data_IF_290739855004
#
_entry.id   IF_290739855004
#
_cell.length_a   1.000
_cell.length_b   1.000
_cell.length_c   1.000
_cell.angle_alpha   90.00
_cell.angle_beta   90.00
_cell.angle_gamma   90.00
#
_symmetry.space_group_name_H-M   'P 1'
#
loop_
_entity.id
_entity.type
_entity.pdbx_description
1 polymer ?
#
# COMPACT_ATOMS: atom_id res chain seq x y z
N UNK A 1 -5.60 11.13 10.10
CA UNK A 1 -4.94 11.36 11.06
C UNK A 1 -3.86 12.10 10.63
N UNK A 2 -3.29 12.33 9.35
CA UNK A 2 -1.97 13.38 9.09
C UNK A 2 -3.34 14.76 9.31
N UNK A 3 -4.39 15.02 8.42
CA UNK A 3 -4.98 16.45 8.16
C UNK A 3 -5.42 16.85 9.46
N UNK A 4 -5.67 15.86 11.08
CA UNK A 4 -6.18 16.20 12.84
C UNK A 4 -4.88 16.78 12.81
N UNK A 5 -3.75 16.43 12.44
CA UNK A 5 -2.29 16.50 13.22
C UNK A 5 -1.49 17.96 12.68
N UNK A 6 -2.15 18.13 11.34
CA UNK A 6 -1.73 19.36 10.73
C UNK A 6 -2.19 20.63 11.15
N UNK A 7 -3.61 20.06 10.94
CA UNK A 7 -4.70 21.21 11.27
C UNK A 7 -5.06 21.61 12.39
N UNK A 8 -4.90 21.06 13.37
CA UNK A 8 -5.55 20.64 14.74
C UNK A 8 -7.22 20.35 15.06
N UNK A 9 -7.55 19.69 14.42
CA UNK A 9 -8.72 19.61 13.85
C UNK A 9 -9.46 18.31 13.92
N UNK A 10 -10.39 18.30 14.98
CA UNK A 10 -10.87 16.57 15.84
C UNK A 10 -11.71 16.39 15.10
N UNK A 11 -12.03 17.16 13.29
CA UNK A 11 -13.50 16.99 13.07
C UNK A 11 -13.01 15.65 11.75
N UNK A 12 -11.70 15.93 11.36
CA UNK A 12 -10.87 14.64 10.98
C UNK A 12 -10.25 13.46 11.55
N UNK A 13 -10.79 13.62 13.14
CA UNK A 13 -10.39 12.59 14.05
C UNK A 13 -11.55 11.53 13.89
N UNK A 14 -12.81 12.24 13.93
CA UNK A 14 -14.36 11.94 14.17
C UNK A 14 -14.60 11.42 12.89
N UNK A 15 -14.31 11.91 11.37
CA UNK A 15 -14.74 11.06 10.35
C UNK A 15 -13.49 9.47 9.92
N UNK A 16 -12.19 9.60 10.73
CA UNK A 16 -11.64 8.02 10.45
C UNK A 16 -12.11 7.10 11.31
N UNK A 17 -12.68 7.93 12.76
CA UNK A 17 -13.49 6.61 13.22
C UNK A 17 -14.73 6.20 12.14
N UNK A 18 -15.48 7.35 12.17
CA UNK A 18 -17.13 6.79 11.13
C UNK A 18 -16.52 6.03 10.08
N UNK A 19 -15.28 6.20 9.55
CA UNK A 19 -14.98 5.66 8.35
C UNK A 19 -14.27 4.24 8.68
N UNK A 20 -13.86 4.13 9.79
CA UNK A 20 -13.61 2.58 10.43
C UNK A 20 -14.60 2.11 10.63
N UNK A 21 -16.32 2.65 11.39
CA UNK A 21 -17.36 1.76 11.60
C UNK A 21 -17.83 1.73 10.17
N UNK A 22 -17.95 2.28 9.03
CA UNK A 22 -18.79 2.24 8.03
C UNK A 22 -18.12 1.00 7.17
N UNK A 23 -16.47 0.63 7.25
CA UNK A 23 -16.02 -0.52 6.76
C UNK A 23 -16.49 -1.83 7.33
N UNK A 24 -15.92 -1.67 8.77
CA UNK A 24 -16.93 -2.62 9.86
C UNK A 24 -18.10 -2.94 9.37
N UNK A 25 -19.35 -2.44 9.47
CA UNK A 25 -20.74 -2.50 8.92
C UNK A 25 -20.69 -2.95 7.38
N UNK A 26 -20.18 -2.80 6.69
CA UNK A 26 -20.47 -3.57 5.52
C UNK A 26 -19.79 -3.69 4.55
N UNK A 27 -18.34 -4.21 5.15
CA UNK A 27 -17.29 -4.78 4.52
C UNK A 27 -16.65 -5.88 5.50
N UNK A 28 -17.14 -5.50 7.27
CA UNK A 28 -16.32 -6.43 7.62
C UNK A 28 -17.15 -7.68 7.40
N UNK A 29 -16.08 -8.84 7.98
CA UNK A 29 -16.38 -10.43 7.74
C UNK A 29 -16.17 -11.08 9.14
N UNK A 30 -16.65 -12.23 9.68
CA UNK A 30 -16.65 -12.73 10.62
C UNK A 30 -14.73 -12.99 10.86
N UNK A 31 -14.70 -13.04 9.73
CA UNK A 31 -12.99 -12.66 10.12
C UNK A 31 -12.37 -11.79 9.25
N UNK A 32 -11.66 -11.09 9.26
CA UNK A 32 -11.13 -10.16 7.75
C UNK A 32 -12.43 -8.69 7.54
N UNK A 33 -11.67 -8.70 5.72
CA UNK A 33 -13.25 -7.69 5.46
C UNK A 33 -12.60 -7.75 3.80
N UNK A 34 -13.84 -7.59 3.11
CA UNK A 34 -14.22 -7.64 1.74
C UNK A 34 -13.92 -6.66 1.46
N UNK A 35 -13.04 -6.06 -0.23
CA UNK A 35 -12.62 -4.96 -0.59
C UNK A 35 -13.85 -3.97 -0.90
N UNK A 36 -14.50 -4.30 -1.34
CA UNK A 36 -15.82 -3.49 -2.15
C UNK A 36 -17.25 -4.24 -1.80
N UNK A 37 -18.15 -3.13 -1.99
CA UNK A 37 -19.83 -3.62 -2.38
C UNK A 37 -19.52 -3.80 -3.59
N UNK A 38 -19.15 -4.06 -4.26
CA UNK A 38 -20.02 -4.36 -6.03
C UNK A 38 -19.17 -5.30 -5.66
N UNK A 39 -20.36 -6.25 -7.03
CA UNK A 39 -20.58 -7.71 -7.02
C UNK A 39 -18.95 -8.13 -7.32
N UNK A 40 -18.13 -7.75 -8.22
CA UNK A 40 -16.59 -8.38 -8.55
C UNK A 40 -15.81 -7.64 -7.74
N UNK A 41 -15.91 -6.83 -6.65
CA UNK A 41 -15.67 -6.65 -5.43
C UNK A 41 -15.80 -7.59 -4.02
N UNK A 42 -15.73 -9.21 -4.74
CA UNK A 42 -15.89 -10.04 -3.46
C UNK A 42 -14.62 -10.56 -3.47
N UNK A 43 -14.81 -11.54 -2.03
CA UNK A 43 -13.45 -11.61 -1.34
C UNK A 43 -12.57 -10.74 -0.78
N UNK A 44 -11.54 -11.67 -0.15
CA UNK A 44 -10.63 -10.64 0.86
C UNK A 44 -9.23 -10.87 0.12
N UNK A 45 -8.50 -9.42 -0.22
CA UNK A 45 -7.28 -9.19 -0.78
C UNK A 45 -6.10 -8.82 0.09
N UNK A 46 -5.33 -9.98 0.16
CA UNK A 46 -3.76 -9.49 1.47
C UNK A 46 -3.75 -8.11 1.08
N UNK A 47 -3.49 -7.16 -0.21
CA UNK A 47 -2.62 -6.13 -0.05
C UNK A 47 -3.74 -5.30 0.69
N UNK A 48 -4.94 -5.09 0.32
CA UNK A 48 -6.17 -4.42 0.87
C UNK A 48 -5.94 -3.97 2.22
N UNK A 49 -6.35 -5.51 2.97
CA UNK A 49 -6.15 -5.99 4.39
C UNK A 49 -4.93 -5.09 4.94
N UNK A 50 -3.69 -5.09 4.49
CA UNK A 50 -2.44 -4.92 4.77
C UNK A 50 -2.25 -2.94 5.20
N UNK A 51 -2.87 -2.86 3.93
CA UNK A 51 -3.19 -1.03 3.69
C UNK A 51 -4.12 -0.91 4.71
N UNK A 52 -5.40 -2.07 5.48
CA UNK A 52 -6.23 -1.32 6.19
C UNK A 52 -5.49 -1.38 7.84
N UNK A 53 -4.67 -2.57 7.71
CA UNK A 53 -4.37 -3.00 8.94
C UNK A 53 -3.52 -1.43 9.64
N UNK A 54 -2.24 -0.91 8.02
CA UNK A 54 -1.71 0.30 8.45
C UNK A 54 -2.48 1.59 8.87
N UNK A 55 -3.64 1.69 8.31
CA UNK A 55 -4.66 2.66 8.76
C UNK A 55 -5.05 2.69 10.49
N UNK A 56 -5.30 1.37 10.64
CA UNK A 56 -5.80 1.10 11.83
C UNK A 56 -4.51 1.55 13.10
N UNK A 57 -3.43 1.02 12.83
CA UNK A 57 -2.26 1.65 13.54
C UNK A 57 -1.57 3.08 13.50
N UNK A 58 -1.86 3.91 12.34
CA UNK A 58 -1.92 5.09 12.43
C UNK A 58 -2.63 5.92 13.59
N UNK A 59 -3.87 5.67 13.26
CA UNK A 59 -5.58 5.96 14.05
C UNK A 59 -5.01 5.35 15.47
N UNK A 60 -4.77 4.25 15.96
CA UNK A 60 -3.81 3.72 17.11
C UNK A 60 -3.10 4.23 17.94
N UNK A 61 -1.82 5.40 17.27
CA UNK A 61 -1.38 6.26 17.29
C UNK A 61 -2.14 7.71 18.82
N UNK A 62 -3.06 7.83 18.02
CA UNK A 62 -4.27 8.62 19.22
C UNK A 62 -4.68 7.81 19.84
N UNK A 63 -5.80 6.87 19.57
CA UNK A 63 -6.36 5.78 20.11
C UNK A 63 -6.48 4.51 20.63
N UNK A 64 -5.76 4.25 21.03
CA UNK A 64 -5.25 2.86 21.22
C UNK A 64 -6.66 1.59 21.04
N UNK A 65 -7.10 1.66 21.21
CA UNK A 65 -8.56 0.71 20.29
C UNK A 65 -8.03 0.43 19.53
N UNK A 66 -7.73 1.23 18.01
CA UNK A 66 -7.59 0.67 16.66
C UNK A 66 -5.76 0.15 16.42
N UNK A 67 -5.03 0.64 17.21
CA UNK A 67 -3.92 -0.38 17.85
C UNK A 67 -4.31 -1.71 17.96
N UNK A 68 -5.06 -2.34 18.80
CA UNK A 68 -5.50 -3.42 19.01
C UNK A 68 -6.49 -4.33 17.78
N UNK A 69 -7.46 -3.38 17.26
CA UNK A 69 -8.13 -3.92 15.91
C UNK A 69 -6.74 -4.29 15.19
N UNK A 70 -5.92 -3.23 14.56
CA UNK A 70 -4.84 -3.81 13.62
C UNK A 70 -4.41 -5.42 13.68
N UNK A 71 -3.62 -5.35 15.37
CA UNK A 71 -3.27 -6.77 15.59
C UNK A 71 -4.45 -7.76 15.19
N UNK A 72 -5.91 -7.55 16.15
CA UNK A 72 -6.41 -8.76 16.24
C UNK A 72 -6.94 -8.87 14.69
N UNK A 73 -6.99 -8.07 13.55
CA UNK A 73 -7.03 -8.45 12.05
C UNK A 73 -5.95 -9.56 11.24
N UNK A 74 -4.70 -8.99 11.81
CA UNK A 74 -3.65 -9.51 11.18
C UNK A 74 -3.51 -10.96 11.87
N UNK A 75 -3.76 -11.85 13.05
CA UNK A 75 -4.53 -12.96 14.11
C UNK A 75 -5.62 -13.71 13.06
N UNK A 76 -6.87 -13.00 12.93
CA UNK A 76 -7.88 -13.36 11.87
C UNK A 76 -7.24 -13.67 10.41
N UNK A 77 -6.39 -13.46 10.26
CA UNK A 77 -5.98 -13.71 8.12
C UNK A 77 -4.86 -14.32 7.93
N UNK A 78 -3.74 -13.83 9.03
CA UNK A 78 -2.83 -14.56 8.27
C UNK A 78 -2.85 -15.75 8.17
N UNK A 79 -3.19 -16.81 9.08
CA UNK A 79 -3.26 -18.28 9.03
C UNK A 79 -3.57 -18.72 7.68
N UNK A 80 -4.68 -17.93 7.06
CA UNK A 80 -5.33 -18.54 5.68
C UNK A 80 -4.54 -18.04 4.85
N UNK A 81 -4.14 -16.98 4.66
CA UNK A 81 -3.18 -16.23 3.61
C UNK A 81 -2.24 -16.89 3.62
N UNK A 82 -1.02 -16.93 4.39
CA UNK A 82 0.08 -17.12 4.57
C UNK A 82 0.76 -18.62 4.01
N UNK A 83 1.37 -18.76 3.36
CA UNK A 83 1.45 -20.25 3.10
C UNK A 83 3.52 -20.14 3.16
N UNK A 84 3.53 -20.51 4.20
CA UNK A 84 5.10 -20.66 4.78
C UNK A 84 6.12 -21.54 4.31
N UNK A 85 7.11 -20.40 3.64
CA UNK A 85 8.08 -21.54 2.33
C UNK A 85 7.61 -21.30 0.97
N UNK A 86 6.17 -20.53 1.09
CA UNK A 86 5.72 -20.65 -0.32
C UNK A 86 5.39 -18.81 -0.91
N UNK A 87 4.52 -18.42 -0.07
CA UNK A 87 4.49 -17.09 -0.48
C UNK A 87 2.92 -16.46 0.13
N UNK A 88 2.19 -15.34 -0.31
CA UNK A 88 0.99 -15.03 0.41
C UNK A 88 -0.03 -15.27 -0.82
N UNK A 89 -1.11 -15.85 -0.45
CA UNK A 89 -2.02 -15.52 -1.42
C UNK A 89 -2.43 -14.55 -1.57
N UNK A 90 -3.07 -13.98 -2.98
CA UNK A 90 -3.25 -12.49 -3.51
C UNK A 90 -4.51 -12.60 -3.11
N UNK A 91 -5.75 -13.50 -3.30
CA UNK A 91 -6.68 -13.33 -2.91
C UNK A 91 -7.68 -14.08 -2.08
N UNK A 92 -8.37 -14.30 -1.66
CA UNK A 92 -8.99 -15.27 -0.64
C UNK A 92 -10.70 -15.69 -0.52
N UNK A 93 -11.72 -16.45 -0.42
CA UNK A 93 -12.55 -16.40 -0.26
C UNK A 93 -13.04 -15.52 0.68
N UNK A 94 -14.13 -14.96 1.45
CA UNK A 94 -15.01 -14.64 2.35
C UNK A 94 -14.87 -14.91 3.82
N UNK A 95 -15.32 -15.60 3.50
CA UNK A 95 -15.00 -16.97 4.92
C UNK A 95 -13.53 -17.28 4.99
N UNK A 96 -12.93 -16.90 4.53
CA UNK A 96 -11.43 -17.31 4.58
C UNK A 96 -11.07 -18.84 4.09
N UNK A 97 -12.21 -19.74 4.02
CA UNK A 97 -12.11 -21.18 3.68
C UNK A 97 -11.26 -21.72 2.94
N UNK A 98 -11.18 -21.02 1.74
CA UNK A 98 -9.81 -20.95 0.52
C UNK A 98 -9.39 -20.30 -0.65
N UNK A 99 -8.23 -20.24 -1.30
CA UNK A 99 -7.89 -19.61 -2.12
C UNK A 99 -9.53 -19.11 -3.09
N UNK A 100 -9.52 -17.73 -3.61
CA UNK A 100 -10.34 -17.37 -4.18
C UNK A 100 -9.95 -18.14 -6.14
N UNK A 101 -10.79 -18.31 -6.53
CA UNK A 101 -10.78 -18.70 -7.78
C UNK A 101 -9.68 -18.32 -8.74
N UNK A 102 -8.56 -18.96 -9.61
CA UNK A 102 -7.86 -18.17 -10.62
C UNK A 102 -7.18 -16.94 -10.22
N UNK A 103 -6.99 -17.34 -9.00
CA UNK A 103 -5.85 -15.95 -8.44
C UNK A 103 -4.53 -16.54 -8.15
N UNK A 104 -3.69 -16.55 -8.06
CA UNK A 104 -2.22 -16.84 -7.61
C UNK A 104 -1.51 -16.28 -6.37
N UNK A 105 -0.44 -16.22 -5.92
CA UNK A 105 0.17 -15.51 -4.89
C UNK A 105 0.69 -14.10 -5.00
N UNK A 106 0.24 -13.36 -4.31
CA UNK A 106 1.00 -11.72 -4.70
C UNK A 106 2.54 -11.04 -4.29
N UNK A 107 2.77 -11.06 -5.36
CA UNK A 107 4.30 -10.66 -5.58
C UNK A 107 5.15 -9.72 -4.40
N UNK A 108 3.94 -8.85 -4.27
CA UNK A 108 4.79 -8.03 -2.87
C UNK A 108 4.51 -8.26 -1.75
N UNK A 109 2.98 -9.05 -1.58
CA UNK A 109 2.36 -8.64 -0.53
C UNK A 109 3.17 -9.57 0.59
N UNK A 110 4.15 -10.29 0.66
CA UNK A 110 4.81 -10.40 1.79
C UNK A 110 5.85 -9.71 2.09
N UNK A 111 6.19 -8.59 1.45
CA UNK A 111 6.89 -7.27 2.00
C UNK A 111 6.06 -6.55 2.62
N UNK A 112 4.83 -6.25 1.68
CA UNK A 112 3.55 -5.40 2.87
C UNK A 112 3.42 -5.89 4.11
N UNK A 113 3.02 -7.18 4.09
CA UNK A 113 2.46 -8.09 5.62
C UNK A 113 4.05 -7.77 6.59
N UNK A 114 5.03 -7.67 6.04
CA UNK A 114 6.27 -7.71 6.82
C UNK A 114 6.46 -6.40 7.15
N UNK A 115 6.43 -5.25 6.26
CA UNK A 115 6.74 -3.77 6.75
C UNK A 115 5.58 -3.75 8.05
N UNK A 116 4.53 -3.83 7.94
CA UNK A 116 3.47 -3.51 7.87
C UNK A 116 3.03 -4.16 9.39
N UNK A 117 3.29 -5.50 9.62
CA UNK A 117 3.29 -6.18 10.88
C UNK A 117 4.02 -5.85 11.72
N UNK A 118 5.52 -5.42 11.39
CA UNK A 118 7.10 -4.40 12.21
C UNK A 118 6.04 -3.54 12.59
N UNK A 119 5.24 -2.68 11.95
CA UNK A 119 4.96 -1.39 12.34
C UNK A 119 3.94 -1.50 13.49
N UNK A 120 3.40 -2.61 13.27
CA UNK A 120 2.02 -2.33 14.39
C UNK A 120 2.71 -2.70 15.29
N UNK A 121 3.07 -4.20 15.98
CA UNK A 121 3.49 -4.62 17.12
C UNK A 121 4.79 -5.98 17.03
N UNK A 122 6.30 -5.37 17.17
CA UNK A 122 7.21 -6.76 16.98
C UNK A 122 6.94 -7.44 18.04
N UNK A 123 6.42 -7.39 19.02
CA UNK A 123 5.96 -8.08 20.08
C UNK A 123 5.06 -9.32 20.23
N UNK A 124 3.87 -8.64 19.91
CA UNK A 124 3.11 -9.20 19.93
C UNK A 124 2.88 -10.25 18.48
N UNK A 125 3.16 -9.68 17.30
CA UNK A 125 2.89 -10.64 16.16
C UNK A 125 4.31 -11.08 15.46
N UNK A 126 5.86 -11.66 16.43
CA UNK A 126 6.92 -12.16 16.05
C UNK A 126 7.06 -12.85 15.19
N UNK A 127 5.82 -13.80 15.66
CA UNK A 127 6.08 -15.26 14.53
C UNK A 127 5.32 -14.75 13.25
N UNK A 128 4.55 -14.06 12.81
CA UNK A 128 3.72 -13.62 11.73
C UNK A 128 4.91 -12.70 11.10
N UNK A 129 5.33 -12.25 11.64
CA UNK A 129 7.10 -11.13 11.16
C UNK A 129 7.62 -11.86 10.93
N UNK A 130 8.06 -13.29 11.35
CA UNK A 130 9.05 -14.31 11.06
C UNK A 130 8.55 -14.74 10.06
N UNK A 131 7.63 -15.24 9.77
CA UNK A 131 7.07 -15.61 8.23
C UNK A 131 7.04 -14.73 7.01
N UNK A 132 6.68 -13.71 7.47
CA UNK A 132 7.06 -12.91 6.31
C UNK A 132 8.37 -12.51 5.89
N UNK A 133 9.08 -12.42 7.06
CA UNK A 133 10.67 -12.00 6.89
C UNK A 133 11.42 -13.45 5.71
N UNK A 134 10.86 -14.23 6.68
CA UNK A 134 11.38 -15.35 5.48
C UNK A 134 11.19 -15.85 4.43
N UNK A 135 10.06 -14.97 3.70
CA UNK A 135 9.19 -15.21 2.67
C UNK A 135 10.61 -14.30 1.39
N UNK A 136 10.57 -12.93 2.49
CA UNK A 136 11.20 -11.59 1.65
C UNK A 136 12.56 -12.20 1.58
N UNK A 137 13.65 -13.02 2.69
CA UNK A 137 14.89 -13.31 2.65
C UNK A 137 14.72 -13.89 1.11
N UNK A 138 14.01 -14.63 0.96
CA UNK A 138 14.00 -15.72 -0.12
C UNK A 138 13.94 -15.72 -1.83
N UNK A 139 12.72 -14.35 -1.83
CA UNK A 139 12.66 -13.74 -3.13
C UNK A 139 13.39 -12.44 -3.35
N UNK A 140 13.63 -11.49 -2.57
CA UNK A 140 13.73 -10.05 -2.64
C UNK A 140 14.98 -10.13 -3.97
N UNK A 141 16.41 -11.37 -3.83
CA UNK A 141 17.08 -11.06 -4.60
C UNK A 141 16.74 -11.21 -6.31
N UNK A 142 15.69 -12.12 -6.34
CA UNK A 142 15.00 -12.28 -7.52
C UNK A 142 13.88 -11.45 -8.47
N UNK A 143 12.95 -11.21 -7.18
CA UNK A 143 12.08 -10.11 -7.51
C UNK A 143 12.42 -8.75 -8.67
N UNK A 144 11.82 -8.87 -9.58
CA UNK A 144 11.81 -7.69 -10.63
C UNK A 144 10.07 -7.26 -10.55
N UNK A 145 10.61 -5.69 -10.39
CA UNK A 145 9.50 -4.90 -10.68
C UNK A 145 9.03 -3.99 -11.71
N UNK A 146 8.40 -4.02 -12.73
CA UNK A 146 7.90 -3.33 -13.42
C UNK A 146 6.92 -1.97 -13.74
N UNK A 147 5.93 -2.70 -13.31
CA UNK A 147 4.68 -1.74 -12.70
C UNK A 147 4.78 -0.53 -12.10
N UNK A 148 4.37 0.72 -12.26
CA UNK A 148 4.24 1.86 -11.73
C UNK A 148 3.67 1.88 -10.35
N UNK A 149 2.82 1.06 -9.78
CA UNK A 149 2.16 1.29 -8.59
C UNK A 149 3.03 0.54 -8.01
N UNK A 150 3.29 -0.42 -7.90
CA UNK A 150 4.39 -1.76 -7.54
C UNK A 150 5.83 -1.33 -7.14
N UNK A 151 6.28 -0.36 -7.97
CA UNK A 151 7.58 0.94 -7.77
C UNK A 151 7.40 1.23 -6.68
N UNK A 152 6.14 2.13 -6.74
CA UNK A 152 5.95 3.40 -5.94
C UNK A 152 5.59 2.74 -4.19
N UNK A 153 5.11 1.66 -4.71
CA UNK A 153 4.32 0.72 -3.02
C UNK A 153 6.30 0.06 -2.35
N UNK A 154 6.90 0.16 -3.18
CA UNK A 154 8.25 -0.69 -2.92
C UNK A 154 9.51 -0.08 -2.17
N UNK A 155 9.31 1.33 -3.27
CA UNK A 155 10.32 2.34 -2.23
C UNK A 155 9.49 3.11 -0.97
N UNK A 156 8.17 3.16 -0.85
CA UNK A 156 7.35 3.45 0.86
C UNK A 156 7.84 2.23 1.94
N UNK A 157 7.95 0.80 1.06
CA UNK A 157 8.11 0.04 1.87
C UNK A 157 9.78 0.18 2.33
N UNK A 158 10.89 0.79 1.59
CA UNK A 158 11.97 0.42 1.58
C UNK A 158 12.61 1.55 2.77
N UNK A 159 11.40 2.49 2.88
CA UNK A 159 11.89 3.74 3.79
C UNK A 159 11.60 3.24 5.17
N UNK A 160 10.20 2.22 5.37
CA UNK A 160 9.99 1.87 6.50
C UNK A 160 10.71 0.75 7.11
N UNK A 161 12.21 0.26 6.34
CA UNK A 161 12.81 -0.59 5.94
C UNK A 161 13.96 -0.30 6.02
N UNK A 162 14.77 1.05 5.97
CA UNK A 162 15.62 1.55 5.58
C UNK A 162 17.02 0.60 6.07
N UNK A 163 17.45 0.14 7.06
CA UNK A 163 18.21 -1.04 7.69
C UNK A 163 18.41 -2.09 6.92
N UNK A 164 17.27 -3.19 6.33
CA UNK A 164 17.52 -3.83 6.08
C UNK A 164 18.15 -4.33 4.40
N UNK A 165 19.11 -5.51 4.55
CA UNK A 165 19.69 -5.37 2.86
C UNK A 165 18.57 -5.26 1.57
N UNK A 166 17.59 -6.01 1.64
CA UNK A 166 16.82 -6.15 0.57
C UNK A 166 16.26 -4.94 0.28
N UNK A 167 16.14 -3.60 1.40
CA UNK A 167 15.33 -2.88 1.19
C UNK A 167 16.34 -1.90 0.35
N UNK A 168 17.50 -1.51 0.77
CA UNK A 168 18.99 -1.39 -0.04
C UNK A 168 18.71 -1.86 -1.59
N UNK A 169 18.57 -2.83 -1.80
CA UNK A 169 18.85 -3.44 -3.36
C UNK A 169 17.49 -3.26 -3.97
N UNK A 170 16.28 -3.45 -3.48
CA UNK A 170 15.18 -3.22 -4.56
C UNK A 170 14.74 -1.28 -4.34
N UNK A 171 15.02 -0.60 -3.39
CA UNK A 171 15.15 0.78 -3.40
C UNK A 171 15.54 1.15 -4.61
N UNK A 172 17.03 1.01 -5.03
CA UNK A 172 17.98 0.96 -6.23
C UNK A 172 17.58 0.55 -7.57
N UNK A 173 17.20 -0.76 -7.13
CA UNK A 173 16.43 -1.72 -8.75
C UNK A 173 14.91 -0.57 -8.84
N UNK A 174 14.25 -0.29 -7.87
CA UNK A 174 13.14 0.51 -8.04
C UNK A 174 13.21 1.85 -8.89
N UNK A 175 13.85 2.61 -8.42
CA UNK A 175 14.87 4.04 -8.79
C UNK A 175 15.83 3.89 -10.41
N UNK A 176 16.38 2.67 -10.55
CA UNK A 176 16.64 2.26 -12.28
C UNK A 176 15.47 2.05 -12.58
N UNK A 177 14.58 1.71 -12.55
CA UNK A 177 13.61 1.18 -13.67
C UNK A 177 12.77 2.80 -13.69
N UNK A 178 12.39 3.22 -12.85
CA UNK A 178 11.72 4.41 -12.44
C UNK A 178 12.28 5.55 -14.03
N UNK A 179 13.34 5.34 -13.59
CA UNK A 179 14.22 6.30 -14.52
C UNK A 179 13.93 5.97 -16.12
N UNK A 180 14.22 4.56 -16.15
CA UNK A 180 13.44 4.21 -17.62
C UNK A 180 11.92 4.83 -17.85
N UNK A 181 11.25 4.32 -17.15
CA UNK A 181 9.73 5.05 -17.51
C UNK A 181 9.33 6.51 -17.47
N UNK A 182 10.56 7.43 -16.79
CA UNK A 182 9.69 8.97 -17.25
C UNK A 182 9.99 9.28 -18.26
N UNK A 183 9.17 9.70 -18.51
CA UNK A 183 8.39 10.73 -20.03
C UNK A 183 8.56 12.45 -19.75
N UNK A 184 9.33 12.78 -20.37
CA UNK A 184 10.01 14.33 -19.87
C UNK A 184 9.20 15.16 -20.02
N UNK A 185 8.11 15.09 -21.31
CA UNK A 185 7.25 15.94 -21.61
C UNK A 185 5.80 14.87 -21.88
N UNK A 186 4.96 15.11 -21.17
CA UNK A 186 4.50 16.74 -20.51
C UNK A 186 5.01 16.12 -18.95
N UNK A 187 5.80 15.38 -18.64
CA UNK A 187 5.97 14.80 -16.80
C UNK A 187 4.83 13.88 -16.16
N UNK A 188 5.57 12.33 -16.32
CA UNK A 188 4.58 11.53 -15.88
C UNK A 188 5.83 10.06 -15.53
N UNK A 189 5.20 9.27 -14.92
CA UNK A 189 5.68 7.66 -15.50
C UNK A 189 5.12 6.98 -16.20
N UNK A 190 5.38 6.14 -17.32
CA UNK A 190 4.72 5.42 -18.01
C UNK A 190 4.09 4.24 -16.84
N UNK A 191 3.33 3.24 -17.47
CA UNK A 191 3.13 1.88 -16.44
C UNK A 191 4.02 0.95 -16.69
N UNK A 192 4.79 0.53 -17.44
CA UNK A 192 5.97 -0.14 -17.48
C UNK A 192 6.79 -0.02 -18.46
N UNK A 193 8.32 -0.37 -18.46
CA UNK A 193 9.33 0.40 -19.62
C UNK A 193 8.90 0.69 -21.20
N UNK A 194 8.55 -0.44 -21.22
CA UNK A 194 7.81 -1.28 -22.59
C UNK A 194 6.62 0.13 -23.26
N UNK A 195 5.72 0.11 -22.20
CA UNK A 195 4.35 0.85 -22.77
C UNK A 195 4.39 2.52 -22.26
N UNK A 196 5.33 3.19 -22.79
CA UNK A 196 5.73 4.38 -22.88
C UNK A 196 4.62 5.66 -22.92
N UNK A 197 3.20 5.56 -23.50
CA UNK A 197 2.32 5.96 -23.76
C UNK A 197 1.19 5.80 -22.75
N UNK A 198 1.38 4.63 -22.13
CA UNK A 198 0.05 3.88 -21.03
C UNK A 198 0.13 4.56 -19.67
N UNK A 199 -0.64 5.57 -18.94
CA UNK A 199 -0.41 6.06 -17.74
C UNK A 199 -1.31 5.85 -16.83
N UNK A 200 -1.19 6.15 -15.62
CA UNK A 200 -2.49 6.00 -14.71
C UNK A 200 -2.17 6.79 -13.47
N UNK A 201 -3.16 7.98 -13.36
CA UNK A 201 -2.89 9.20 -12.49
C UNK A 201 -2.74 8.53 -11.10
N UNK A 202 -3.81 7.87 -10.21
CA UNK A 202 -3.54 6.97 -9.29
C UNK A 202 -1.81 6.53 -8.52
N UNK A 203 -1.73 5.30 -10.09
CA UNK A 203 -0.58 4.74 -10.18
C UNK A 203 0.53 5.98 -10.03
N UNK A 204 0.89 6.93 -10.66
CA UNK A 204 1.64 8.27 -10.35
C UNK A 204 1.59 8.74 -9.81
N UNK A 205 0.57 9.26 -8.92
CA UNK A 205 0.74 9.83 -7.26
C UNK A 205 1.15 8.54 -6.27
N UNK A 206 1.05 7.01 -6.47
CA UNK A 206 1.76 6.14 -5.89
C UNK A 206 2.99 6.32 -5.87
N UNK A 207 3.72 6.24 -7.08
CA UNK A 207 5.25 6.62 -7.56
C UNK A 207 5.80 8.17 -6.81
N UNK A 208 4.99 9.19 -7.23
CA UNK A 208 5.37 10.17 -6.47
C UNK A 208 5.41 10.29 -4.93
N UNK A 209 4.82 9.52 -4.32
CA UNK A 209 4.83 9.22 -2.35
C UNK A 209 5.84 8.30 -2.23
N UNK A 210 5.94 7.31 -3.43
CA UNK A 210 7.53 6.84 -2.72
C UNK A 210 8.36 7.05 -2.62
N UNK A 211 8.70 8.40 -4.22
CA UNK A 211 9.96 9.13 -4.56
C UNK A 211 10.19 9.77 -3.09
N UNK A 212 8.84 10.50 -2.79
CA UNK A 212 9.07 11.51 -1.21
C UNK A 212 9.67 10.60 -0.51
N UNK A 213 8.73 9.20 -0.20
CA UNK A 213 9.66 8.47 0.92
C UNK A 213 11.30 7.90 1.29
N UNK A 214 11.77 8.62 -0.28
CA UNK A 214 13.00 7.92 0.05
C UNK A 214 13.86 9.05 -0.70
N UNK A 215 13.43 10.41 -0.89
CA UNK A 215 13.94 11.84 -0.71
C UNK A 215 14.54 11.44 -2.14
N UNK A 216 13.87 10.69 -3.44
CA UNK A 216 14.29 10.99 -4.85
C UNK A 216 14.04 11.96 -5.33
N UNK A 217 13.88 12.58 -6.84
CA UNK A 217 14.16 12.82 -7.54
C UNK A 217 12.19 14.37 -7.36
N UNK A 218 12.98 15.20 -6.52
CA UNK A 218 11.79 16.32 -5.87
C UNK A 218 11.25 17.30 -7.47
N UNK A 219 11.97 17.46 -8.46
CA UNK A 219 11.79 18.26 -9.84
C UNK A 219 10.54 17.27 -10.45
N UNK A 220 10.94 15.94 -10.61
CA UNK A 220 10.29 15.32 -11.60
C UNK A 220 8.58 14.58 -10.42
N UNK A 221 8.17 14.91 -9.13
CA UNK A 221 7.13 14.87 -8.19
C UNK A 221 6.75 16.30 -8.72
N UNK A 222 7.25 17.70 -8.63
CA UNK A 222 6.55 18.28 -9.21
C UNK A 222 5.83 18.55 -10.17
N UNK A 223 6.89 18.54 -11.73
CA UNK A 223 6.21 17.83 -12.95
C UNK A 223 5.26 17.11 -13.18
N UNK A 224 4.89 15.97 -12.09
CA UNK A 224 4.09 14.76 -12.11
C UNK A 224 2.61 15.41 -11.32
N UNK A 225 2.85 16.18 -10.72
CA UNK A 225 1.74 16.25 -10.01
C UNK A 225 1.04 17.72 -10.39
N UNK A 226 1.99 18.66 -11.26
CA UNK A 226 1.45 19.78 -12.17
C UNK A 226 0.78 19.05 -13.43
N UNK A 227 1.45 18.05 -14.49
CA UNK A 227 0.69 17.33 -15.46
C UNK A 227 -0.79 16.48 -14.73
N UNK A 228 -0.64 15.87 -13.73
CA UNK A 228 -2.01 15.25 -13.54
C UNK A 228 -3.15 15.80 -12.92
N UNK A 229 -3.13 17.24 -12.20
CA UNK A 229 -3.61 17.72 -11.57
C UNK A 229 -4.31 18.69 -13.04
N UNK A 230 -4.43 18.51 -13.90
CA UNK A 230 -5.35 19.00 -15.02
C UNK A 230 -5.49 17.91 -16.02
N UNK A 231 -4.67 17.06 -15.83
CA UNK A 231 -4.88 15.30 -16.40
C UNK A 231 -6.27 14.88 -16.51
N UNK A 232 -6.72 14.31 -17.47
CA UNK A 232 -8.30 13.65 -17.46
C UNK A 232 -8.10 12.22 -18.24
N UNK A 233 -7.96 11.29 -17.91
CA UNK A 233 -8.41 9.64 -18.32
C UNK A 233 -9.40 9.79 -19.65
N UNK A 234 -10.41 10.31 -19.46
CA UNK A 234 -11.70 10.14 -20.11
C UNK A 234 -12.41 8.85 -19.91
N UNK A 235 -12.27 7.91 -18.60
CA UNK A 235 -13.06 7.11 -18.07
C UNK A 235 -13.20 6.84 -16.78
N UNK A 236 -13.73 5.87 -16.13
CA UNK A 236 -14.24 5.73 -14.43
C UNK A 236 -12.96 6.30 -13.62
N UNK A 237 -11.63 6.14 -13.91
CA UNK A 237 -10.80 6.61 -13.04
C UNK A 237 -10.63 8.25 -13.06
N UNK A 238 -11.41 8.88 -13.76
CA UNK A 238 -11.59 10.26 -13.14
C UNK A 238 -12.45 10.65 -12.29
N UNK A 239 -13.52 9.99 -11.81
CA UNK A 239 -14.28 9.89 -10.66
C UNK A 239 -14.08 8.75 -9.39
N UNK A 240 -13.48 7.82 -10.03
CA UNK A 240 -13.00 6.81 -8.66
C UNK A 240 -12.41 7.66 -7.56
N UNK A 241 -12.85 7.40 -6.37
CA UNK A 241 -12.00 7.95 -5.10
C UNK A 241 -10.96 7.78 -4.99
N UNK A 242 -9.94 6.36 -5.68
CA UNK A 242 -8.54 5.91 -5.59
C UNK A 242 -7.97 7.30 -6.28
N UNK A 243 -7.98 7.93 -7.10
CA UNK A 243 -7.52 9.57 -8.28
C UNK A 243 -7.27 10.33 -7.12
N UNK A 244 -8.68 10.00 -6.16
CA UNK A 244 -8.48 11.74 -5.40
C UNK A 244 -7.65 11.30 -4.10
N UNK A 245 -7.92 10.27 -3.70
CA UNK A 245 -7.34 9.79 -2.53
C UNK A 245 -5.67 10.08 -2.31
N UNK A 246 -5.26 9.02 -4.20
CA UNK A 246 -3.82 9.30 -4.21
C UNK A 246 -3.36 10.40 -4.41
N UNK A 247 -4.43 11.36 -5.46
CA UNK A 247 -3.71 13.14 -5.35
C UNK A 247 -3.88 13.51 -3.97
N UNK A 248 -4.37 13.45 -3.09
CA UNK A 248 -3.91 14.08 -1.77
C UNK A 248 -2.83 14.09 -1.02
N UNK A 249 -2.74 11.97 -1.23
CA UNK A 249 -1.23 11.90 -0.74
C UNK A 249 -0.06 12.34 -1.37
N UNK A 250 0.09 12.23 -3.05
CA UNK A 250 1.04 12.64 -3.34
C UNK A 250 1.63 14.64 -3.03
N UNK A 251 0.27 14.95 -2.67
CA UNK A 251 0.57 16.70 -2.59
C UNK A 251 0.96 16.90 -0.76
N UNK A 252 0.14 15.54 -0.01
CA UNK A 252 0.67 15.50 1.52
C UNK A 252 0.61 14.13 1.85
N UNK A 253 2.17 13.77 2.10
CA UNK A 253 2.01 12.15 2.18
C UNK A 253 1.69 12.11 3.71
N UNK A 254 1.91 12.87 4.24
CA UNK A 254 1.77 13.25 6.10
C UNK A 254 2.38 11.80 7.01
N UNK A 255 1.42 11.20 7.66
CA UNK A 255 1.85 9.89 7.86
C UNK A 255 2.35 8.59 7.20
N UNK A 256 2.26 8.78 6.07
CA UNK A 256 2.64 7.46 5.29
C UNK A 256 4.71 7.49 5.39
N UNK A 257 5.10 8.74 5.76
CA UNK A 257 6.24 8.86 5.74
C UNK A 257 6.65 9.22 7.10
N UNK A 258 7.83 8.59 7.47
CA UNK A 258 8.45 9.24 8.64
C UNK A 258 9.28 10.42 8.71
N UNK A 259 9.19 10.98 9.74
CA UNK A 259 10.75 12.20 9.82
C UNK A 259 11.67 11.43 9.98
N UNK A 260 12.75 11.54 9.10
CA UNK A 260 14.29 11.54 9.06
C UNK A 260 14.92 11.91 10.01
#
# INVERSE_FOLDING_TARGET
VSLHRELDDERYLQEAEWVVAEVERVLGRPRGIRIGEEPDRDGQYFHYLAMWMYALLRLGTIKEEYHRKAVELVRQIHPAFVLPGVGVIWKMLEDLSGPYPGYGLGGLDHFHGYVVYSEIDPRELAREIRDMKSLVERSYRDLAITQDLGLGMMLWFTHLRADEPWAGLQQKRCLDTLDQMWVHEPGYFCREPSLRHIKFAFTNYGVSMGLQAVDAWPERIDKLNTFFDGYRSGDEYDRNAITHVMACTSHFPGEFIKEI
#
